data_IF_709833410793
#
_entry.id   IF_709833410793
#
_cell.length_a   1.000
_cell.length_b   1.000
_cell.length_c   1.000
_cell.angle_alpha   90.00
_cell.angle_beta   90.00
_cell.angle_gamma   90.00
#
_symmetry.space_group_name_H-M   'P 1'
#
loop_
_entity.id
_entity.type
_entity.pdbx_description
1 polymer ?
#
# COMPACT_ATOMS: atom_id res chain seq x y z
N UNK A 1 10.07 3.87 -17.39
CA UNK A 1 10.52 3.45 -15.72
C UNK A 1 9.27 2.46 -15.56
N UNK A 2 8.01 3.16 -16.04
CA UNK A 2 6.50 2.09 -15.96
C UNK A 2 6.68 1.09 -16.85
N UNK A 3 7.25 1.35 -18.38
CA UNK A 3 7.27 0.03 -18.81
C UNK A 3 7.65 -1.35 -18.76
N UNK A 4 8.44 -1.74 -18.10
CA UNK A 4 8.80 -2.88 -17.81
C UNK A 4 7.10 -3.84 -17.26
N UNK A 5 7.25 -2.93 -16.14
CA UNK A 5 5.45 -3.95 -15.73
C UNK A 5 4.53 -3.97 -16.67
N UNK A 6 3.97 -3.37 -17.72
CA UNK A 6 3.77 -3.51 -18.72
C UNK A 6 3.55 -4.29 -20.01
N UNK A 7 5.06 -5.04 -19.81
CA UNK A 7 5.49 -5.97 -20.65
C UNK A 7 4.90 -7.38 -19.96
N UNK A 8 5.33 -7.61 -18.81
CA UNK A 8 4.54 -8.81 -18.34
C UNK A 8 3.21 -9.00 -17.89
N UNK A 9 2.60 -7.94 -18.19
CA UNK A 9 0.94 -7.73 -17.92
C UNK A 9 0.66 -8.28 -19.48
N UNK A 10 0.90 -7.80 -20.59
CA UNK A 10 0.36 -8.31 -21.75
C UNK A 10 0.82 -9.64 -22.11
N UNK A 11 1.80 -10.21 -21.53
CA UNK A 11 2.18 -11.66 -21.75
C UNK A 11 0.98 -12.53 -20.95
N UNK A 12 0.25 -12.28 -19.86
CA UNK A 12 -0.69 -12.80 -19.10
C UNK A 12 -1.84 -13.07 -19.83
N UNK A 13 -2.11 -13.14 -20.86
CA UNK A 13 -3.13 -13.34 -21.27
C UNK A 13 -4.69 -13.53 -21.09
N UNK A 14 -5.14 -12.31 -20.88
CA UNK A 14 -6.41 -12.14 -20.97
C UNK A 14 -6.86 -11.31 -22.17
N UNK A 15 -7.43 -11.45 -22.91
CA UNK A 15 -8.05 -10.67 -24.52
C UNK A 15 -8.49 -9.01 -23.70
N UNK A 16 -7.25 -7.88 -24.14
CA UNK A 16 -7.97 -6.89 -24.39
C UNK A 16 -8.17 -5.81 -23.35
N UNK A 17 -7.37 -6.65 -22.33
CA UNK A 17 -7.97 -5.52 -20.92
C UNK A 17 -6.46 -4.37 -20.81
N UNK A 18 -6.32 -3.30 -20.68
CA UNK A 18 -5.27 -2.26 -20.43
C UNK A 18 -4.74 -2.61 -19.42
N UNK A 19 -3.57 -3.19 -19.11
CA UNK A 19 -2.72 -3.24 -18.30
C UNK A 19 -2.11 -2.28 -16.91
N UNK A 20 -3.81 -2.39 -16.31
CA UNK A 20 -3.69 -2.35 -15.23
C UNK A 20 -4.40 -3.76 -14.25
N UNK A 21 -3.64 -4.94 -14.60
CA UNK A 21 -3.65 -5.82 -14.40
C UNK A 21 -4.46 -6.80 -13.14
N UNK A 22 -3.20 -5.54 -12.14
CA UNK A 22 -4.12 -5.37 -10.30
C UNK A 22 -5.37 -4.91 -10.55
N UNK A 23 -5.56 -3.37 -11.16
CA UNK A 23 -6.72 -2.59 -11.55
C UNK A 23 -7.86 -3.32 -12.01
N UNK A 24 -7.70 -4.01 -13.26
CA UNK A 24 -8.58 -4.60 -13.57
C UNK A 24 -9.08 -5.89 -13.36
N UNK A 25 -7.95 -6.96 -12.13
CA UNK A 25 -8.77 -7.94 -11.41
C UNK A 25 -9.40 -7.12 -10.06
N UNK A 26 -9.11 -6.02 -9.98
CA UNK A 26 -10.01 -4.91 -8.59
C UNK A 26 -10.95 -4.44 -9.25
N UNK A 27 -11.05 -4.16 -10.15
CA UNK A 27 -12.23 -3.48 -10.99
C UNK A 27 -13.14 -4.72 -11.08
N UNK A 28 -12.87 -5.98 -11.90
CA UNK A 28 -14.27 -7.13 -11.77
C UNK A 28 -14.19 -7.88 -10.51
N UNK A 29 -13.15 -7.35 -9.61
CA UNK A 29 -13.74 -7.88 -8.09
C UNK A 29 -14.26 -7.11 -7.70
N UNK A 30 -13.93 -5.87 -7.46
CA UNK A 30 -15.29 -4.52 -6.83
C UNK A 30 -16.47 -4.69 -7.30
N UNK A 31 -16.36 -5.18 -9.03
CA UNK A 31 -17.97 -5.28 -9.98
C UNK A 31 -18.60 -6.43 -9.46
N UNK A 32 -18.06 -7.57 -9.20
CA UNK A 32 -18.69 -8.73 -8.51
C UNK A 32 -18.85 -8.85 -7.12
N UNK A 33 -18.17 -8.18 -6.59
CA UNK A 33 -18.51 -7.66 -5.14
C UNK A 33 -19.78 -7.16 -4.84
N UNK A 34 -19.85 -6.41 -4.83
CA UNK A 34 -20.77 -4.98 -5.01
C UNK A 34 -21.84 -5.05 -6.22
N UNK A 35 -22.28 -6.64 -6.84
CA UNK A 35 -23.13 -6.30 -7.86
C UNK A 35 -23.37 -5.53 -9.07
N UNK A 36 -22.23 -4.44 -9.03
CA UNK A 36 -22.94 -3.33 -9.90
C UNK A 36 -22.30 -3.74 -10.80
N UNK A 37 -23.36 -3.03 -12.18
CA UNK A 37 -22.95 -3.36 -13.47
C UNK A 37 -21.80 -2.33 -14.11
N UNK A 38 -21.47 -3.03 -15.19
CA UNK A 38 -19.93 -2.35 -15.84
C UNK A 38 -20.39 -0.55 -16.46
N UNK A 39 -22.16 0.01 -15.99
CA UNK A 39 -22.86 1.25 -16.18
C UNK A 39 -22.08 2.40 -15.53
N UNK A 40 -20.81 2.10 -15.17
CA UNK A 40 -20.17 3.67 -14.91
C UNK A 40 -19.31 3.94 -16.00
N UNK A 41 -18.73 2.92 -16.28
CA UNK A 41 -17.69 3.35 -17.72
C UNK A 41 -18.43 3.74 -18.91
N UNK A 42 -18.11 5.36 -19.38
CA UNK A 42 -18.66 5.61 -20.14
C UNK A 42 -20.34 6.55 -19.75
N UNK A 43 -20.33 6.59 -18.77
CA UNK A 43 -21.40 7.17 -18.51
C UNK A 43 -20.90 9.48 -18.39
N UNK A 44 -21.64 9.62 -19.30
CA UNK A 44 -21.37 10.90 -19.52
C UNK A 44 -21.98 12.06 -18.67
N UNK A 45 -22.63 11.58 -18.01
CA UNK A 45 -23.68 12.10 -16.47
C UNK A 45 -22.80 12.38 -15.53
N UNK A 46 -22.37 11.32 -14.83
CA UNK A 46 -21.98 11.00 -13.62
C UNK A 46 -21.04 9.84 -13.44
N UNK A 47 -19.72 9.95 -12.54
CA UNK A 47 -18.76 8.84 -12.21
C UNK A 47 -19.15 8.59 -11.13
N UNK A 48 -19.27 7.09 -10.24
CA UNK A 48 -19.90 7.13 -9.38
C UNK A 48 -18.48 6.27 -8.93
N UNK A 49 -17.79 6.58 -7.81
CA UNK A 49 -16.34 6.20 -7.04
C UNK A 49 -17.12 4.71 -6.75
N UNK A 50 -17.28 3.75 -6.69
CA UNK A 50 -17.84 2.48 -5.67
C UNK A 50 -17.04 2.07 -4.77
N UNK A 51 -15.75 2.42 -5.18
CA UNK A 51 -14.13 2.04 -4.23
C UNK A 51 -14.40 2.24 -2.99
N UNK A 52 -14.91 3.38 -3.00
CA UNK A 52 -14.34 4.39 -1.93
C UNK A 52 -12.84 4.51 -1.44
N UNK A 53 -12.97 4.10 -0.08
CA UNK A 53 -11.27 4.03 0.19
C UNK A 53 -10.30 2.71 -0.06
N UNK A 54 -11.12 2.22 -1.05
CA UNK A 54 -10.30 0.24 -1.10
C UNK A 54 -10.32 0.77 -2.37
N UNK A 55 -9.28 1.40 -2.89
CA UNK A 55 -8.91 1.49 -4.42
C UNK A 55 -7.67 0.45 -4.62
N UNK A 56 -7.63 0.23 -5.48
CA UNK A 56 -6.87 -0.87 -5.91
C UNK A 56 -6.20 -1.85 -4.77
N UNK A 57 -4.57 -2.17 -4.57
CA UNK A 57 -4.12 -2.80 -3.35
C UNK A 57 -4.94 -2.67 -1.94
N UNK A 58 -5.62 -1.63 -1.89
CA UNK A 58 -6.30 -1.67 -0.70
C UNK A 58 -7.43 -2.62 -0.41
N UNK A 59 -7.90 -2.50 -1.49
CA UNK A 59 -9.23 -3.58 -1.10
C UNK A 59 -8.76 -5.45 -1.48
N UNK A 60 -7.84 -5.33 -2.03
CA UNK A 60 -7.39 -6.77 -2.98
C UNK A 60 -6.56 -7.30 -1.06
N UNK A 61 -6.11 -6.27 -0.47
CA UNK A 61 -5.45 -7.03 1.00
C UNK A 61 -6.04 -6.77 1.50
N UNK A 62 -7.50 -6.00 1.58
CA UNK A 62 -8.48 -6.53 2.53
C UNK A 62 -9.61 -7.66 2.21
N UNK A 63 -9.65 -7.80 1.39
CA UNK A 63 -10.91 -8.98 0.98
C UNK A 63 -10.40 -10.37 0.21
N UNK A 64 -9.21 -9.56 -0.77
CA UNK A 64 -9.36 -10.83 -1.76
C UNK A 64 -7.85 -11.13 -2.33
N UNK A 65 -6.83 -11.37 -1.13
CA UNK A 65 -5.50 -11.10 -1.18
C UNK A 65 -4.76 -12.37 -2.44
N UNK A 66 -5.43 -13.45 -2.78
CA UNK A 66 -5.23 -14.65 -3.72
C UNK A 66 -5.36 -14.12 -5.21
N UNK A 67 -5.98 -13.43 -5.66
CA UNK A 67 -6.49 -12.49 -6.82
C UNK A 67 -4.80 -11.98 -7.54
N UNK A 68 -3.96 -11.32 -6.35
CA UNK A 68 -3.25 -10.81 -6.91
C UNK A 68 -2.24 -11.63 -6.98
N UNK A 69 -1.96 -11.11 -8.37
CA UNK A 69 -0.07 -12.12 -9.08
C UNK A 69 0.98 -11.54 -8.29
N UNK A 70 1.05 -10.04 -8.56
CA UNK A 70 2.12 -9.15 -8.16
C UNK A 70 1.72 -7.93 -6.87
N UNK A 71 1.80 -8.06 -5.57
CA UNK A 71 1.71 -7.27 -4.62
C UNK A 71 2.04 -6.18 -5.28
N UNK A 72 1.30 -4.76 -4.25
CA UNK A 72 1.34 -3.51 -4.38
C UNK A 72 3.13 -3.14 -4.22
N UNK A 73 3.71 -2.28 -4.77
CA UNK A 73 5.27 -2.53 -4.15
C UNK A 73 6.19 -3.60 -4.72
N UNK A 74 5.64 -4.43 -5.49
CA UNK A 74 6.75 -5.13 -6.09
C UNK A 74 7.26 -5.12 -7.23
N UNK A 75 8.87 -5.48 -7.12
CA UNK A 75 9.53 -5.06 -8.02
C UNK A 75 10.63 -6.27 -8.58
N UNK A 76 11.35 -6.19 -9.72
CA UNK A 76 12.37 -6.83 -10.09
C UNK A 76 14.10 -6.01 -9.80
N UNK A 77 15.01 -6.51 -8.97
CA UNK A 77 15.93 -6.09 -9.14
C UNK A 77 16.79 -6.95 -9.62
N UNK A 78 18.34 -6.47 -10.16
CA UNK A 78 19.53 -7.04 -10.41
C UNK A 78 19.67 -7.38 -8.89
N UNK A 79 20.37 -6.97 -7.79
CA UNK A 79 20.48 -7.46 -6.64
C UNK A 79 19.56 -7.51 -5.45
N UNK A 80 19.54 -7.73 -3.91
CA UNK A 80 19.03 -8.20 -3.09
C UNK A 80 19.48 -7.47 -2.24
N UNK A 81 18.45 -6.95 -1.31
CA UNK A 81 18.60 -6.03 -0.09
C UNK A 81 17.66 -6.82 1.19
N UNK A 82 18.36 -6.66 2.46
CA UNK A 82 17.77 -6.48 3.35
C UNK A 82 17.64 -5.62 3.96
N UNK A 83 16.56 -5.55 4.83
CA UNK A 83 15.89 -4.37 5.21
C UNK A 83 15.64 -4.69 6.70
N UNK A 84 16.50 -4.12 8.04
CA UNK A 84 16.38 -3.96 9.36
C UNK A 84 16.14 -3.11 10.40
N UNK A 85 14.98 -3.57 10.92
CA UNK A 85 13.69 -2.54 11.45
C UNK A 85 14.37 -2.39 12.87
N UNK A 86 14.99 -0.96 12.91
CA UNK A 86 16.05 -0.63 14.02
C UNK A 86 14.85 0.16 14.84
N UNK A 87 14.31 1.37 15.14
CA UNK A 87 12.41 1.59 16.15
C UNK A 87 12.31 2.50 15.51
N UNK A 88 10.69 2.62 16.14
CA UNK A 88 9.90 3.38 15.75
C UNK A 88 9.52 4.07 17.23
N UNK A 89 9.50 5.56 16.73
CA UNK A 89 9.66 6.44 17.74
C UNK A 89 8.14 7.47 17.73
N UNK A 90 7.25 7.94 18.81
CA UNK A 90 6.48 8.24 18.22
C UNK A 90 6.52 9.88 18.81
N UNK A 91 6.79 10.92 18.45
CA UNK A 91 6.48 12.15 18.99
C UNK A 91 5.09 12.76 18.68
N UNK A 92 4.62 14.25 19.03
CA UNK A 92 3.31 14.79 19.03
C UNK A 92 2.76 14.54 17.92
N UNK A 93 3.71 14.78 16.69
CA UNK A 93 3.15 14.87 15.35
C UNK A 93 3.59 13.93 14.14
N UNK A 94 4.35 13.12 14.77
CA UNK A 94 4.55 12.16 13.62
C UNK A 94 5.33 11.04 14.71
N UNK A 95 5.22 9.41 13.72
CA UNK A 95 6.06 8.31 14.02
C UNK A 95 6.92 8.23 13.32
N UNK A 96 8.20 7.90 13.72
CA UNK A 96 10.02 8.18 12.85
C UNK A 96 9.93 6.80 13.05
N UNK A 97 10.23 6.46 12.00
CA UNK A 97 10.91 4.99 12.09
C UNK A 97 11.79 4.57 10.91
N UNK A 98 13.26 3.93 12.05
CA UNK A 98 14.43 4.06 11.49
C UNK A 98 14.49 2.39 11.06
N UNK A 99 15.14 2.61 10.18
CA UNK A 99 15.28 0.90 9.63
C UNK A 99 16.98 1.25 8.87
N UNK A 100 17.58 0.31 9.00
CA UNK A 100 18.73 0.06 7.82
C UNK A 100 18.78 -1.37 6.63
N UNK A 101 18.99 -0.14 5.46
CA UNK A 101 19.18 -1.28 4.69
C UNK A 101 20.21 -1.53 3.65
N UNK A 102 20.55 -3.08 3.69
CA UNK A 102 21.81 -3.68 3.51
C UNK A 102 21.60 -4.26 2.07
N UNK A 103 22.72 -3.42 0.68
CA UNK A 103 22.46 -4.65 -0.28
C UNK A 103 23.53 -6.00 0.18
N UNK A 104 22.65 -6.98 0.25
CA UNK A 104 23.42 -8.44 0.26
C UNK A 104 23.55 -9.24 -1.08
N UNK A 105 23.68 -8.52 -2.09
CA UNK A 105 23.75 -9.28 -3.71
C UNK A 105 24.57 -8.59 -3.92
N UNK A 106 25.32 -8.96 -5.85
CA UNK A 106 26.55 -8.62 -6.10
C UNK A 106 26.60 -7.56 -7.23
N UNK A 107 25.54 -6.64 -7.05
CA UNK A 107 25.47 -5.57 -7.83
C UNK A 107 25.04 -4.15 -6.88
N UNK A 108 25.55 -3.39 -7.76
CA UNK A 108 24.92 -2.10 -7.01
C UNK A 108 23.25 -1.85 -7.71
N UNK A 109 22.13 -0.83 -6.35
CA UNK A 109 21.44 -0.80 -6.40
C UNK A 109 20.95 0.09 -5.41
N UNK A 110 19.59 0.15 -5.45
CA UNK A 110 18.31 1.22 -4.95
C UNK A 110 17.59 0.61 -4.75
N UNK A 111 17.08 0.55 -3.30
CA UNK A 111 15.51 0.07 -2.66
C UNK A 111 14.65 0.80 -2.02
N UNK A 112 13.73 0.83 -1.88
CA UNK A 112 12.70 1.62 -1.67
C UNK A 112 11.82 1.07 -0.39
N UNK A 113 11.99 1.67 0.84
CA UNK A 113 10.95 1.44 1.95
C UNK A 113 10.36 1.66 2.11
N UNK A 114 8.90 0.95 2.48
CA UNK A 114 7.59 1.45 2.15
C UNK A 114 7.09 0.80 4.31
N UNK A 115 6.09 1.67 4.57
CA UNK A 115 5.75 2.10 5.77
C UNK A 115 4.14 1.95 5.49
N UNK A 116 3.76 0.48 6.02
CA UNK A 116 2.30 0.88 6.12
C UNK A 116 1.73 0.79 7.09
N UNK A 117 0.55 1.39 7.72
CA UNK A 117 -0.22 1.13 8.54
C UNK A 117 -1.43 0.57 8.52
N UNK A 118 -1.91 -0.22 9.29
CA UNK A 118 -3.17 -1.03 9.25
C UNK A 118 -3.99 0.20 11.45
N UNK A 119 -5.21 0.50 10.63
CA UNK A 119 -6.35 0.58 11.38
C UNK A 119 -7.22 -0.12 12.38
N UNK A 120 -7.61 0.26 12.94
CA UNK A 120 -8.73 -0.71 13.55
C UNK A 120 -9.86 -0.89 13.11
N UNK A 121 -10.12 -1.98 12.29
CA UNK A 121 -11.35 -2.14 12.07
C UNK A 121 -12.51 -1.75 12.91
N UNK A 122 -12.74 -0.69 13.00
CA UNK A 122 -13.88 -0.55 13.46
C UNK A 122 -15.34 0.69 12.94
N UNK A 123 -15.98 1.53 13.60
CA UNK A 123 -17.48 1.71 12.34
C UNK A 123 -17.27 2.42 11.05
N UNK A 124 -15.44 3.07 10.90
CA UNK A 124 -15.42 3.24 9.44
C UNK A 124 -14.62 2.71 8.51
N UNK A 125 -14.48 1.22 8.86
CA UNK A 125 -13.88 0.45 7.94
C UNK A 125 -12.52 0.65 7.08
N UNK A 126 -11.74 0.55 8.49
CA UNK A 126 -10.23 0.67 7.18
C UNK A 126 -10.13 -0.35 6.46
N UNK A 127 -9.16 -0.42 5.56
CA UNK A 127 -8.51 -1.39 5.27
C UNK A 127 -7.51 -1.56 5.65
N UNK A 128 -7.15 -3.12 5.53
CA UNK A 128 -5.87 -3.96 5.94
C UNK A 128 -4.91 -3.36 6.71
N UNK A 129 -4.73 -2.44 5.06
CA UNK A 129 -3.24 -2.10 5.00
C UNK A 129 -3.17 -0.93 4.08
N UNK A 130 -2.60 0.32 4.43
CA UNK A 130 -2.45 1.38 3.94
C UNK A 130 -0.68 2.46 4.09
N UNK A 131 -0.75 2.55 2.80
CA UNK A 131 0.83 2.97 2.88
C UNK A 131 1.01 4.41 3.08
N UNK A 132 1.34 4.90 4.00
CA UNK A 132 1.38 5.81 5.23
C UNK A 132 2.89 7.02 4.73
N UNK A 133 3.87 6.32 4.61
CA UNK A 133 5.10 6.48 3.95
C UNK A 133 5.96 5.66 3.40
N UNK A 134 7.41 6.41 2.71
CA UNK A 134 8.20 5.45 2.51
C UNK A 134 9.57 6.33 2.32
N UNK A 135 10.93 5.79 1.99
CA UNK A 135 11.88 6.48 2.06
C UNK A 135 12.84 5.34 0.85
N UNK A 136 13.46 6.24 -0.26
CA UNK A 136 14.60 5.28 -0.87
C UNK A 136 15.89 5.75 -0.79
N UNK A 137 16.89 4.49 -0.44
CA UNK A 137 18.19 4.13 -0.69
C UNK A 137 18.94 5.21 -1.58
N UNK A 138 20.09 5.60 -1.24
CA UNK A 138 20.67 6.28 -2.05
C UNK A 138 21.60 4.64 -3.01
N UNK A 139 22.28 4.82 -4.05
CA UNK A 139 23.09 3.74 -4.57
C UNK A 139 24.06 2.79 -3.64
N UNK A 140 23.54 1.53 -3.18
CA UNK A 140 24.14 0.79 -2.09
C UNK A 140 25.19 0.01 -3.49
N UNK A 141 26.43 -0.15 -2.71
CA UNK A 141 27.69 -0.93 -3.71
C UNK A 141 27.43 -2.26 -2.78
N UNK A 142 27.65 -3.20 -3.51
CA UNK A 142 27.66 -4.81 -2.89
C UNK A 142 28.09 -4.44 -1.21
N UNK A 143 27.36 -5.37 0.01
CA UNK A 143 27.88 -5.08 1.15
C UNK A 143 27.31 -3.49 1.43
N UNK A 144 27.20 -2.54 1.00
CA UNK A 144 27.13 -1.24 1.45
C UNK A 144 25.82 -1.64 2.20
N UNK A 145 25.70 -0.62 3.32
CA UNK A 145 24.21 -0.34 4.22
C UNK A 145 24.29 1.22 4.03
N UNK A 146 22.91 1.98 4.04
CA UNK A 146 22.49 2.96 4.61
C UNK A 146 21.06 2.88 5.61
N UNK A 147 21.18 3.73 6.66
CA UNK A 147 19.89 3.67 7.83
C UNK A 147 19.12 4.93 6.94
N UNK A 148 17.99 4.66 7.02
CA UNK A 148 16.57 5.75 6.39
C UNK A 148 15.74 5.89 7.65
N UNK A 149 15.70 6.84 7.89
CA UNK A 149 14.14 7.67 8.94
C UNK A 149 13.56 8.70 8.33
N UNK A 150 12.47 7.34 8.42
CA UNK A 150 11.24 8.07 7.87
C UNK A 150 9.82 8.37 8.10
N UNK A 151 9.63 9.49 8.68
CA UNK A 151 8.16 9.92 9.29
C UNK A 151 7.45 9.67 8.60
N UNK A 152 6.44 9.08 9.29
CA UNK A 152 5.08 8.87 9.39
C UNK A 152 4.04 9.69 9.67
N UNK A 153 3.81 10.81 9.19
CA UNK A 153 2.69 11.79 9.72
C UNK A 153 1.66 11.32 10.96
N UNK A 154 0.91 11.98 11.54
CA UNK A 154 -0.64 11.25 12.57
C UNK A 154 -1.30 11.50 12.00
N UNK A 155 -1.40 12.21 11.44
CA UNK A 155 -2.63 12.41 10.07
C UNK A 155 -2.97 10.83 9.26
N UNK A 156 -1.86 9.93 9.24
CA UNK A 156 -1.95 8.68 8.31
C UNK A 156 -3.28 7.97 9.30
N UNK A 157 -2.90 8.03 10.60
CA UNK A 157 -3.80 7.18 11.51
C UNK A 157 -5.07 7.96 11.39
N UNK A 158 -5.72 8.67 11.09
CA UNK A 158 -6.97 9.52 11.17
C UNK A 158 -7.95 8.61 9.87
N UNK A 159 -8.81 8.39 10.03
CA UNK A 159 -9.85 8.33 9.57
C UNK A 159 -11.14 9.26 9.09
N UNK A 160 -11.22 9.67 7.83
CA UNK A 160 -12.57 10.54 8.00
C UNK A 160 -13.99 9.65 8.02
N UNK A 161 -15.11 10.41 8.89
CA UNK A 161 -16.30 10.18 9.09
C UNK A 161 -16.96 11.38 7.70
N UNK A 162 -17.79 10.97 6.82
CA UNK A 162 -18.04 11.51 5.98
C UNK A 162 -19.87 11.34 6.28
N UNK A 163 -20.24 10.41 7.36
CA UNK A 163 -21.86 9.77 7.73
C UNK A 163 -21.97 10.35 8.93
N UNK A 164 -20.84 10.49 9.65
CA UNK A 164 -21.50 10.71 10.71
C UNK A 164 -21.71 9.21 11.99
N UNK A 165 -20.98 8.54 11.38
CA UNK A 165 -21.05 6.86 12.18
C UNK A 165 -20.60 6.66 13.49
N UNK A 166 -19.59 7.20 13.38
CA UNK A 166 -18.64 7.70 14.81
C UNK A 166 -19.14 8.74 15.74
N UNK A 167 -19.97 9.60 15.23
CA UNK A 167 -20.84 10.51 16.15
C UNK A 167 -20.26 11.54 15.91
N UNK A 168 -18.88 12.18 14.83
CA UNK A 168 -18.34 13.04 14.47
C UNK A 168 -18.39 13.33 13.02
N UNK A 169 -19.41 13.93 12.69
CA UNK A 169 -19.65 13.97 10.97
C UNK A 169 -19.05 14.99 10.85
N UNK A 170 -18.55 14.52 9.11
CA UNK A 170 -17.61 15.56 8.74
C UNK A 170 -16.34 16.24 9.22
N UNK A 171 -15.74 14.54 9.93
CA UNK A 171 -14.25 15.42 10.92
C UNK A 171 -13.58 13.90 10.62
N UNK A 172 -12.13 14.29 11.12
CA UNK A 172 -11.41 13.57 10.62
C UNK A 172 -11.44 12.65 12.34
N UNK A 173 -11.39 11.41 12.34
CA UNK A 173 -11.25 10.53 13.70
C UNK A 173 -10.23 9.95 13.67
N UNK A 174 -9.90 9.34 15.08
CA UNK A 174 -9.10 8.31 15.32
C UNK A 174 -10.31 7.38 16.17
N UNK A 175 -10.43 6.36 15.82
CA UNK A 175 -10.71 5.61 16.52
C UNK A 175 -9.90 4.86 17.45
N UNK A 176 -10.90 4.39 18.32
CA UNK A 176 -10.10 3.53 19.71
C UNK A 176 -10.07 1.97 19.18
N UNK A 177 -8.36 1.35 19.53
CA UNK A 177 -8.09 0.04 19.13
C UNK A 177 -6.49 0.48 18.82
N UNK A 178 -5.99 -0.81 18.15
CA UNK A 178 -5.09 -1.48 18.18
C UNK A 178 -4.44 -0.96 16.69
N UNK A 179 -3.25 -0.36 16.54
CA UNK A 179 -3.07 0.53 15.37
C UNK A 179 -1.40 -0.03 15.36
N UNK A 180 -1.09 -0.87 14.06
CA UNK A 180 -0.04 -1.55 13.97
C UNK A 180 0.48 -1.09 12.12
N UNK A 181 1.98 -0.76 12.17
CA UNK A 181 3.14 -0.16 11.42
C UNK A 181 3.68 -1.48 10.71
N UNK A 182 3.65 -1.64 9.60
CA UNK A 182 4.70 -2.73 8.77
C UNK A 182 5.61 -2.02 7.83
N UNK A 183 6.51 -2.36 7.73
CA UNK A 183 8.09 -2.04 7.18
C UNK A 183 8.31 -3.13 6.75
N UNK A 184 8.49 -2.83 4.84
CA UNK A 184 9.26 -4.13 3.75
C UNK A 184 9.35 -3.16 2.90
N UNK A 185 9.80 -3.89 1.50
CA UNK A 185 9.64 -3.32 0.30
C UNK A 185 8.63 -3.17 -0.53
N UNK A 186 7.56 -4.22 -0.04
CA UNK A 186 6.15 -4.61 -0.69
C UNK A 186 5.36 -4.75 0.38
N UNK A 187 3.98 -4.24 -0.31
CA UNK A 187 2.36 -4.54 0.81
C UNK A 187 2.63 -5.75 1.71
N UNK A 188 3.24 -6.93 1.32
CA UNK A 188 3.38 -8.57 1.47
C UNK A 188 4.65 -8.76 2.59
N UNK A 189 5.49 -8.10 1.96
CA UNK A 189 6.51 -8.44 2.08
C UNK A 189 7.01 -7.49 3.93
N UNK A 190 5.96 -6.59 4.01
CA UNK A 190 5.85 -5.77 4.80
C UNK A 190 5.64 -6.31 6.36
N UNK A 191 6.71 -6.99 7.45
CA UNK A 191 6.38 -7.18 8.79
C UNK A 191 6.21 -6.39 9.56
N UNK A 192 4.89 -6.76 10.56
CA UNK A 192 4.31 -5.87 11.46
C UNK A 192 5.59 -5.48 12.40
N UNK A 193 6.08 -4.43 12.75
CA UNK A 193 7.11 -4.31 13.89
C UNK A 193 6.80 -3.14 14.66
N UNK A 194 5.62 -2.14 15.11
CA UNK A 194 5.14 -1.64 16.24
C UNK A 194 3.69 -1.94 16.30
N UNK A 195 2.94 -1.33 17.28
CA UNK A 195 1.58 -1.38 17.89
C UNK A 195 1.45 -0.77 19.22
#
# INVERSE_FOLDING_TARGET
RSSYVWHVLEYGGTHGLPLYGQACASWLGIYAACGSSSANFGNRDANIYEEDIYVGYRWFETFNKDAVIYPFGYGLSYTKFKIDFDSAEQTEENVVVKCTVKNIGEYAGKEAVQVYVSKPCGKLGNPARELAAFGKTKVLEPDESESLEIVVPNERFYSYDDSGVSGYAYSYVMEKGEFALYVGSDVRSAEKKWS
#
